data_IF_770432084736
#
_entry.id   IF_770432084736
#
_cell.length_a   1.000
_cell.length_b   1.000
_cell.length_c   1.000
_cell.angle_alpha   90.00
_cell.angle_beta   90.00
_cell.angle_gamma   90.00
#
_symmetry.space_group_name_H-M   'P 1'
#
loop_
_entity.id
_entity.type
_entity.pdbx_description
1 polymer ?
#
# COMPACT_ATOMS: atom_id res chain seq x y z
N UNK A 1 -0.57 -21.80 -66.39
CA UNK A 1 -0.70 -20.28 -66.12
C UNK A 1 -0.05 -19.64 -64.78
N UNK A 2 0.90 -18.70 -65.40
CA UNK A 2 1.77 -18.36 -64.78
C UNK A 2 0.88 -17.45 -63.03
N UNK A 3 1.98 -17.22 -61.63
CA UNK A 3 1.12 -16.75 -60.51
C UNK A 3 1.96 -15.97 -59.92
N UNK A 4 1.71 -14.60 -59.26
CA UNK A 4 2.45 -13.96 -58.54
C UNK A 4 2.74 -14.48 -57.18
N UNK A 5 3.67 -14.40 -56.19
CA UNK A 5 4.31 -14.80 -55.45
C UNK A 5 3.88 -15.08 -53.96
N UNK A 6 2.79 -14.11 -53.66
CA UNK A 6 2.48 -13.79 -52.24
C UNK A 6 1.09 -14.09 -52.07
N UNK A 7 0.70 -14.09 -53.20
CA UNK A 7 -1.42 -13.84 -53.26
C UNK A 7 -1.93 -14.94 -54.66
N UNK A 8 -0.78 -14.97 -55.41
CA UNK A 8 -1.05 -15.84 -56.54
C UNK A 8 -2.32 -15.31 -57.60
N UNK A 9 -2.01 -14.16 -57.53
CA UNK A 9 -2.52 -13.46 -58.31
C UNK A 9 -2.64 -13.79 -59.99
N UNK A 10 -3.41 -14.31 -60.96
CA UNK A 10 -3.24 -14.40 -62.20
C UNK A 10 -2.28 -13.84 -62.92
N UNK A 11 -1.43 -14.16 -64.11
CA UNK A 11 -0.53 -13.62 -65.17
C UNK A 11 -0.65 -14.21 -66.37
N UNK A 12 -1.04 -13.54 -67.47
CA UNK A 12 -1.83 -13.79 -68.52
C UNK A 12 0.04 -14.61 -69.95
N UNK A 13 -0.21 -15.76 -70.26
CA UNK A 13 0.44 -16.50 -70.90
C UNK A 13 1.15 -15.78 -72.36
N UNK A 14 2.27 -15.63 -72.96
CA UNK A 14 2.79 -14.78 -73.99
C UNK A 14 1.99 -14.82 -75.07
N UNK A 15 1.06 -15.87 -75.30
CA UNK A 15 0.12 -16.17 -76.79
C UNK A 15 -1.08 -15.26 -76.44
N UNK A 16 -1.07 -14.58 -74.96
CA UNK A 16 -2.09 -13.44 -74.75
C UNK A 16 -1.66 -11.93 -75.24
N UNK A 17 -2.14 -11.49 -76.30
CA UNK A 17 -1.52 -9.65 -77.33
C UNK A 17 -2.01 -8.74 -76.25
N UNK A 18 -3.15 -8.84 -76.33
CA UNK A 18 -3.77 -7.25 -75.66
C UNK A 18 -4.08 -6.73 -74.40
N UNK A 19 -2.82 -5.90 -73.66
CA UNK A 19 -2.53 -5.45 -72.90
C UNK A 19 -2.54 -6.62 -71.86
N UNK A 20 -1.25 -7.21 -72.01
CA UNK A 20 -0.68 -8.24 -71.22
C UNK A 20 0.24 -7.95 -70.26
N UNK A 21 1.09 -7.15 -70.62
CA UNK A 21 2.46 -6.44 -70.33
C UNK A 21 1.57 -5.35 -68.76
N UNK A 22 1.29 -4.39 -69.48
CA UNK A 22 0.56 -3.71 -67.75
C UNK A 22 -0.56 -4.94 -66.63
N UNK A 23 -1.69 -5.48 -67.77
CA UNK A 23 -2.06 -6.73 -66.39
C UNK A 23 -1.26 -7.08 -65.58
N UNK A 24 -0.26 -7.99 -66.03
CA UNK A 24 0.96 -8.51 -65.63
C UNK A 24 1.37 -7.45 -64.64
N UNK A 25 2.50 -6.59 -65.03
CA UNK A 25 2.42 -5.84 -64.12
C UNK A 25 1.82 -5.41 -63.05
N UNK A 26 0.48 -4.59 -63.48
CA UNK A 26 -0.03 -3.87 -62.03
C UNK A 26 -0.78 -5.31 -61.41
N UNK A 27 -0.87 -6.80 -61.76
CA UNK A 27 -0.85 -7.56 -60.59
C UNK A 27 0.63 -7.99 -60.08
N UNK A 28 1.24 -7.82 -60.27
CA UNK A 28 2.60 -7.92 -59.48
C UNK A 28 2.82 -7.08 -58.05
N UNK A 29 2.24 -5.47 -58.83
CA UNK A 29 1.89 -3.88 -57.73
C UNK A 29 1.36 -4.03 -56.98
N UNK A 30 -0.23 -5.26 -57.39
CA UNK A 30 -1.37 -5.28 -56.23
C UNK A 30 -0.37 -6.44 -55.11
N UNK A 31 0.06 -7.35 -55.56
CA UNK A 31 0.44 -8.65 -54.61
C UNK A 31 1.55 -7.81 -54.14
N UNK A 32 2.41 -6.94 -54.50
CA UNK A 32 3.58 -6.04 -52.74
C UNK A 32 2.64 -5.36 -52.56
N UNK A 33 1.84 -4.49 -52.99
CA UNK A 33 0.97 -3.64 -52.48
C UNK A 33 0.26 -4.73 -50.55
N UNK A 34 -0.53 -5.85 -51.57
CA UNK A 34 -0.82 -6.57 -50.55
C UNK A 34 -0.20 -7.32 -48.89
N UNK A 35 1.30 -7.67 -49.75
CA UNK A 35 2.37 -7.66 -48.92
C UNK A 35 2.64 -7.14 -48.09
N UNK A 36 2.87 -5.36 -48.39
CA UNK A 36 3.44 -4.86 -47.84
C UNK A 36 1.90 -4.41 -46.99
N UNK A 37 1.22 -4.37 -46.79
CA UNK A 37 -0.29 -4.48 -46.10
C UNK A 37 -0.22 -5.37 -45.25
N UNK A 38 -0.13 -6.39 -45.27
CA UNK A 38 0.10 -7.54 -44.18
C UNK A 38 1.02 -7.51 -43.36
N UNK A 39 2.39 -7.18 -43.96
CA UNK A 39 3.35 -7.06 -43.21
C UNK A 39 3.10 -5.65 -41.84
N UNK A 40 2.22 -4.94 -42.80
CA UNK A 40 2.23 -3.60 -41.37
C UNK A 40 0.91 -3.92 -40.63
N UNK A 41 0.14 -4.47 -41.08
CA UNK A 41 -0.72 -5.15 -39.91
C UNK A 41 -0.49 -6.59 -38.95
N UNK A 42 0.66 -7.25 -39.44
CA UNK A 42 1.25 -8.32 -38.30
C UNK A 42 2.24 -7.24 -37.32
N UNK A 43 3.10 -6.10 -37.71
CA UNK A 43 4.11 -5.34 -36.93
C UNK A 43 3.13 -4.18 -36.42
N UNK A 44 1.28 -3.56 -36.45
CA UNK A 44 1.26 -3.28 -35.74
C UNK A 44 0.51 -4.16 -34.66
N UNK A 45 -0.24 -5.13 -34.94
CA UNK A 45 -0.79 -6.33 -34.04
C UNK A 45 0.26 -6.62 -32.82
N UNK A 46 1.56 -6.93 -33.53
CA UNK A 46 3.20 -6.89 -32.27
C UNK A 46 3.17 -5.28 -31.51
N UNK A 47 2.71 -4.57 -32.23
CA UNK A 47 3.08 -3.03 -31.42
C UNK A 47 2.11 -3.30 -30.56
N UNK A 48 0.77 -3.59 -30.95
CA UNK A 48 -0.42 -3.41 -29.83
C UNK A 48 -0.52 -4.33 -28.60
N UNK A 49 0.16 -5.53 -28.93
CA UNK A 49 0.42 -6.76 -28.00
C UNK A 49 1.08 -6.07 -26.50
N UNK A 50 2.54 -5.48 -27.33
CA UNK A 50 3.62 -5.10 -26.66
C UNK A 50 3.16 -3.68 -25.39
N UNK A 51 2.34 -2.81 -26.50
CA UNK A 51 1.64 -1.70 -25.50
C UNK A 51 0.93 -2.11 -24.42
N UNK A 52 -0.09 -3.19 -24.98
CA UNK A 52 -0.85 -3.96 -23.22
C UNK A 52 -0.20 -4.70 -22.68
N UNK A 53 0.45 -4.96 -22.79
CA UNK A 53 1.57 -6.21 -22.10
C UNK A 53 2.01 -4.78 -20.82
N UNK A 54 3.07 -3.67 -21.61
CA UNK A 54 3.51 -3.19 -20.68
C UNK A 54 2.15 -1.75 -19.96
N UNK A 55 1.18 -1.67 -20.49
CA UNK A 55 0.15 -1.29 -19.17
C UNK A 55 -0.31 -1.71 -18.79
N UNK A 56 -0.80 -3.02 -18.50
CA UNK A 56 -0.84 -4.17 -17.91
C UNK A 56 -0.12 -4.14 -16.43
N UNK A 57 0.90 -4.69 -17.01
CA UNK A 57 2.05 -4.53 -16.00
C UNK A 57 2.41 -3.19 -14.81
N UNK A 58 2.42 -2.10 -15.63
CA UNK A 58 1.87 -0.78 -14.85
C UNK A 58 1.13 -0.73 -14.12
N UNK A 59 0.19 -0.64 -14.55
CA UNK A 59 -1.38 -0.76 -13.68
C UNK A 59 -1.21 -2.25 -12.56
N UNK A 60 -0.95 -3.19 -12.52
CA UNK A 60 -0.55 -4.05 -11.61
C UNK A 60 0.31 -3.58 -10.88
N UNK A 61 1.50 -2.83 -11.17
CA UNK A 61 2.06 -1.90 -10.27
C UNK A 61 1.61 -0.89 -9.72
N UNK A 62 0.72 -0.35 -9.65
CA UNK A 62 0.28 0.50 -9.62
C UNK A 62 -1.00 0.19 -8.42
N UNK A 63 -1.71 -0.84 -8.91
CA UNK A 63 -2.64 -1.18 -7.84
C UNK A 63 -1.76 -1.86 -6.46
N UNK A 64 -0.80 -2.78 -6.63
CA UNK A 64 0.33 -3.38 -5.53
C UNK A 64 0.25 -1.91 -4.66
N UNK A 65 1.27 -0.90 -5.41
CA UNK A 65 1.71 0.41 -4.63
C UNK A 65 0.18 1.50 -3.89
N UNK A 66 -0.89 1.12 -4.46
CA UNK A 66 -2.02 1.64 -3.61
C UNK A 66 -2.67 0.95 -2.71
N UNK A 67 -2.66 -0.94 -2.90
CA UNK A 67 -2.79 -1.47 -1.77
C UNK A 67 -1.83 -1.81 -0.36
N UNK A 68 -0.57 -1.23 -0.99
CA UNK A 68 0.61 -0.85 -0.23
C UNK A 68 0.14 0.20 0.95
N UNK A 69 -0.12 1.42 0.58
CA UNK A 69 -0.47 2.59 1.27
C UNK A 69 -1.97 2.03 1.85
N UNK A 70 -2.85 1.65 1.59
CA UNK A 70 -4.02 1.36 2.09
C UNK A 70 -3.92 0.25 3.25
N UNK A 71 -3.09 -0.68 3.00
CA UNK A 71 -2.63 -1.61 4.03
C UNK A 71 -2.26 -1.20 5.58
N UNK A 72 -2.88 -2.05 6.63
CA UNK A 72 -2.41 -1.87 7.61
C UNK A 72 -1.06 -2.33 8.46
N UNK A 73 0.47 -1.60 8.01
CA UNK A 73 0.98 -2.24 8.29
C UNK A 73 1.24 -2.89 9.44
N UNK A 74 2.00 -3.89 10.33
CA UNK A 74 2.22 -4.06 11.65
C UNK A 74 3.66 -3.27 11.53
N UNK A 75 3.87 -2.41 13.00
CA UNK A 75 5.31 -1.42 12.62
C UNK A 75 5.75 -2.52 13.90
N UNK A 76 5.50 -3.12 15.04
CA UNK A 76 5.65 -3.41 15.83
C UNK A 76 5.25 -4.70 16.74
N UNK A 77 5.31 -5.54 17.12
CA UNK A 77 4.60 -6.14 18.42
C UNK A 77 5.55 -6.42 20.18
N UNK A 78 4.90 -5.72 20.72
CA UNK A 78 5.89 -6.04 22.33
C UNK A 78 4.84 -6.78 23.34
N UNK A 79 5.64 -7.58 24.22
CA UNK A 79 5.09 -8.22 25.34
C UNK A 79 5.86 -8.08 26.51
N UNK A 80 5.08 -7.93 27.74
CA UNK A 80 5.06 -7.48 28.74
C UNK A 80 5.02 -7.86 30.04
N UNK A 81 6.00 -8.63 30.77
CA UNK A 81 6.06 -10.05 31.75
C UNK A 81 5.30 -9.06 32.96
N UNK A 82 5.22 -9.79 33.99
CA UNK A 82 4.06 -9.23 35.36
C UNK A 82 5.52 -8.39 35.50
N UNK A 83 4.08 -7.52 36.01
CA UNK A 83 5.22 -6.15 36.76
C UNK A 83 3.64 -5.53 37.97
N UNK A 84 4.45 -5.10 38.64
CA UNK A 84 3.67 -4.33 39.84
C UNK A 84 3.88 -2.88 39.78
N UNK A 85 4.92 -2.43 38.68
CA UNK A 85 5.08 -0.94 38.38
C UNK A 85 4.81 -0.71 37.28
N UNK A 86 4.34 -1.71 36.56
CA UNK A 86 3.48 -1.55 34.79
C UNK A 86 4.54 -1.87 34.17
N UNK A 87 4.55 -1.29 32.72
CA UNK A 87 4.79 -1.49 31.69
C UNK A 87 4.87 -0.01 30.40
N UNK A 88 6.21 0.08 29.70
CA UNK A 88 6.30 1.20 28.65
C UNK A 88 5.77 0.87 27.52
N UNK A 89 5.10 1.10 26.55
CA UNK A 89 5.29 1.45 25.05
C UNK A 89 5.48 2.34 24.57
N UNK A 90 7.04 2.15 24.42
CA UNK A 90 7.87 3.16 23.26
C UNK A 90 7.46 3.23 22.10
N UNK A 91 7.47 4.57 21.95
CA UNK A 91 6.73 4.95 20.36
C UNK A 91 7.36 5.83 19.19
N UNK A 92 8.64 6.31 20.61
CA UNK A 92 9.51 7.08 20.20
C UNK A 92 11.08 6.40 19.55
N UNK A 93 10.44 5.25 18.55
CA UNK A 93 11.51 4.37 17.35
C UNK A 93 10.69 4.79 16.04
N UNK A 94 9.63 5.24 16.51
CA UNK A 94 8.59 5.44 14.74
C UNK A 94 9.43 6.53 14.10
N UNK A 95 9.39 5.65 12.72
CA UNK A 95 9.62 7.16 11.96
C UNK A 95 8.00 7.95 11.53
N UNK A 96 7.90 9.19 12.29
CA UNK A 96 6.18 9.37 11.87
C UNK A 96 6.17 10.50 10.71
N UNK A 97 7.06 10.15 10.05
CA UNK A 97 7.18 10.71 8.60
C UNK A 97 6.02 9.46 7.71
N UNK A 98 6.61 8.57 8.07
CA UNK A 98 5.73 7.20 6.58
C UNK A 98 4.65 7.23 7.21
N UNK A 99 4.53 7.52 8.23
CA UNK A 99 2.58 7.02 8.38
C UNK A 99 1.59 8.33 8.35
N UNK A 100 0.37 8.08 7.70
CA UNK A 100 -0.79 8.99 7.73
C UNK A 100 -1.36 8.54 9.62
N UNK A 101 -1.76 7.58 9.81
CA UNK A 101 -2.60 7.15 10.93
C UNK A 101 -1.58 5.68 11.58
N UNK A 102 -0.95 6.25 12.58
CA UNK A 102 -0.90 4.83 13.30
C UNK A 102 -1.85 4.39 14.71
N UNK A 103 -1.86 2.67 14.67
CA UNK A 103 -2.77 2.55 15.71
C UNK A 103 -1.88 1.64 16.61
N UNK A 104 -2.18 2.15 18.22
CA UNK A 104 -1.48 0.86 19.18
C UNK A 104 -2.68 0.49 19.47
N UNK A 105 -2.72 -1.07 19.72
CA UNK A 105 -3.31 -1.86 20.48
C UNK A 105 -3.03 -2.58 21.77
N UNK A 106 -3.37 -2.58 22.79
CA UNK A 106 -2.84 -2.96 24.14
C UNK A 106 -3.67 -3.59 24.22
N UNK A 107 -3.51 -4.80 24.84
CA UNK A 107 -4.12 -5.49 25.83
C UNK A 107 -3.18 -5.58 27.01
N UNK A 108 -3.97 -5.33 28.44
CA UNK A 108 -3.36 -5.56 29.87
C UNK A 108 -4.03 -6.59 30.71
N UNK A 109 -3.45 -8.01 31.28
CA UNK A 109 -4.34 -8.54 31.97
C UNK A 109 -3.76 -8.42 33.24
N UNK A 110 -4.66 -8.36 34.40
CA UNK A 110 -4.71 -7.50 35.66
C UNK A 110 -4.95 -8.50 36.60
N UNK A 111 -4.33 -8.59 37.73
CA UNK A 111 -5.02 -9.24 38.68
C UNK A 111 -6.33 -8.97 39.32
N UNK A 112 -6.63 -7.77 38.94
CA UNK A 112 -7.89 -7.30 39.53
C UNK A 112 -8.01 -6.18 38.69
N UNK A 113 -9.37 -5.79 38.51
CA UNK A 113 -9.51 -4.19 37.73
C UNK A 113 -9.27 -4.04 36.30
N UNK A 114 -9.09 -2.92 36.18
CA UNK A 114 -8.41 -2.49 34.88
C UNK A 114 -7.00 -1.23 35.14
N UNK A 115 -6.31 -1.57 33.85
CA UNK A 115 -4.78 -0.99 34.03
C UNK A 115 -5.09 0.82 33.62
N UNK A 116 -4.55 1.42 34.20
CA UNK A 116 -4.49 2.82 33.65
C UNK A 116 -3.30 3.12 32.25
N UNK A 117 -3.57 3.99 31.52
CA UNK A 117 -2.93 4.31 30.56
C UNK A 117 -2.45 5.91 31.08
N UNK A 118 -1.28 6.11 31.02
CA UNK A 118 -0.63 7.23 30.91
C UNK A 118 0.27 7.70 29.68
N UNK A 119 0.35 9.18 29.74
CA UNK A 119 0.78 10.00 28.44
C UNK A 119 2.23 9.44 29.03
N UNK A 120 3.54 9.20 27.80
CA UNK A 120 4.83 9.08 28.52
C UNK A 120 5.78 10.53 27.48
N UNK A 121 6.46 11.22 28.07
CA UNK A 121 7.11 12.11 28.12
C UNK A 121 6.26 13.55 27.56
N UNK A 122 5.07 13.60 28.04
CA UNK A 122 3.99 15.08 28.25
C UNK A 122 4.38 15.89 29.33
N UNK A 123 3.97 17.09 29.68
CA UNK A 123 4.20 17.56 30.45
C UNK A 123 3.26 17.19 31.62
N UNK A 124 1.96 16.32 31.26
CA UNK A 124 0.92 15.78 32.13
C UNK A 124 0.79 14.15 32.44
N UNK A 125 1.62 14.10 33.05
CA UNK A 125 2.53 12.59 32.61
C UNK A 125 1.88 11.78 33.73
N UNK A 126 1.25 13.06 34.34
CA UNK A 126 0.46 12.20 36.04
C UNK A 126 -0.89 12.13 36.40
N UNK A 127 -1.71 12.07 34.42
CA UNK A 127 -3.02 12.06 34.78
C UNK A 127 -3.38 10.96 33.87
N UNK A 128 -3.94 9.74 34.35
CA UNK A 128 -4.39 8.98 34.02
C UNK A 128 -5.09 9.66 32.18
N UNK A 129 -4.90 8.83 31.03
CA UNK A 129 -6.16 9.10 29.67
C UNK A 129 -7.07 8.25 29.69
N UNK A 130 -7.11 6.80 30.20
CA UNK A 130 -8.27 6.19 30.01
C UNK A 130 -7.47 5.17 31.15
N UNK A 131 -8.58 4.25 31.26
CA UNK A 131 -8.77 2.95 32.49
C UNK A 131 -9.73 1.85 31.80
N UNK A 132 -8.31 0.94 31.45
CA UNK A 132 -9.17 -0.54 30.30
C UNK A 132 -7.81 -1.29 30.58
N UNK A 133 -8.45 -2.72 30.10
CA UNK A 133 -7.43 -3.70 29.98
C UNK A 133 -7.39 -4.21 28.26
N UNK A 134 -8.23 -3.33 27.60
CA UNK A 134 -8.28 -3.02 26.47
C UNK A 134 -8.18 -1.79 25.45
N UNK A 135 -7.45 -1.51 25.19
CA UNK A 135 -6.94 -0.01 24.64
C UNK A 135 -6.34 -0.44 23.14
N UNK A 136 -7.47 0.64 22.14
CA UNK A 136 -7.16 1.16 21.27
C UNK A 136 -6.50 3.24 20.87
N UNK A 137 -5.42 3.25 20.60
CA UNK A 137 -5.02 4.47 20.75
C UNK A 137 -4.88 4.87 18.88
N UNK A 138 -5.65 5.74 18.67
CA UNK A 138 -5.49 6.02 17.26
C UNK A 138 -5.04 7.39 17.10
N UNK A 139 -3.85 7.19 16.24
CA UNK A 139 -2.43 8.70 16.25
C UNK A 139 -3.02 8.89 14.83
N UNK A 140 -2.74 10.06 14.63
CA UNK A 140 -2.58 10.82 13.09
C UNK A 140 -1.45 11.74 12.68
N UNK A 141 -0.62 11.10 12.81
CA UNK A 141 0.80 11.71 12.72
C UNK A 141 0.77 12.70 11.05
N UNK A 142 -0.21 11.94 10.24
CA UNK A 142 -0.62 12.70 8.81
C UNK A 142 0.80 12.62 7.75
N UNK A 143 2.01 11.88 8.13
CA UNK A 143 3.37 11.88 7.73
C UNK A 143 4.22 13.12 8.62
N UNK A 144 3.95 14.08 9.47
CA UNK A 144 4.50 14.98 9.88
C UNK A 144 4.52 14.73 11.40
N UNK A 145 5.88 14.81 11.72
CA UNK A 145 6.60 14.37 13.17
C UNK A 145 6.30 15.53 14.04
N UNK A 146 6.27 17.15 13.21
CA UNK A 146 5.96 18.51 14.26
C UNK A 146 4.49 18.68 14.32
N UNK A 147 3.58 17.51 13.84
CA UNK A 147 1.82 17.86 14.61
C UNK A 147 2.19 17.30 16.07
N UNK A 148 1.36 18.16 16.92
CA UNK A 148 1.20 17.70 18.46
C UNK A 148 0.70 16.04 18.47
N UNK A 149 1.62 15.31 19.31
CA UNK A 149 1.30 13.91 19.93
C UNK A 149 -0.65 14.17 20.51
N UNK A 150 -1.25 13.33 19.72
CA UNK A 150 -2.82 13.56 19.63
C UNK A 150 -3.69 12.65 19.45
N UNK A 151 -4.84 11.81 19.66
CA UNK A 151 -5.43 10.86 19.14
C UNK A 151 -6.54 10.74 19.76
N UNK A 152 -7.40 9.69 19.32
CA UNK A 152 -8.10 8.97 20.19
C UNK A 152 -8.09 7.55 20.71
N UNK A 153 -8.41 7.49 21.92
CA UNK A 153 -8.35 6.41 22.98
C UNK A 153 -9.78 6.28 23.06
N UNK A 154 -10.19 4.26 22.21
CA UNK A 154 -11.18 3.66 22.11
C UNK A 154 -11.08 2.55 23.37
N UNK A 155 -12.19 2.28 23.99
CA UNK A 155 -12.01 1.41 24.76
C UNK A 155 -13.29 1.11 25.58
N UNK A 156 -13.62 0.89 26.19
CA UNK A 156 -15.46 1.08 27.00
C UNK A 156 -15.74 2.23 26.79
N UNK A 157 -15.10 3.74 27.05
CA UNK A 157 -15.64 5.07 26.40
C UNK A 157 -14.39 5.02 25.18
N UNK A 158 -15.04 6.38 24.67
CA UNK A 158 -14.22 7.01 23.22
C UNK A 158 -13.48 8.37 24.03
N UNK A 159 -12.13 8.70 24.37
CA UNK A 159 -11.41 9.90 24.65
C UNK A 159 -10.79 10.60 23.57
N UNK A 160 -10.55 11.98 23.20
CA UNK A 160 -9.76 12.37 22.54
C UNK A 160 -8.41 12.99 23.40
N UNK A 161 -7.53 12.77 23.33
CA UNK A 161 -5.95 13.36 23.98
C UNK A 161 -5.00 14.09 23.61
N UNK A 162 -4.56 15.01 24.03
CA UNK A 162 -3.35 15.48 23.06
C UNK A 162 -2.05 15.52 24.68
N UNK A 163 -0.56 15.15 24.08
CA UNK A 163 0.19 15.50 25.07
C UNK A 163 0.86 16.39 25.64
N UNK A 164 0.46 17.85 24.81
CA UNK A 164 1.30 19.13 24.95
C UNK A 164 2.61 18.94 24.09
N UNK A 165 2.83 17.95 23.66
CA UNK A 165 4.20 17.88 22.59
C UNK A 165 3.95 17.17 21.26
N UNK A 166 5.31 17.00 20.52
CA UNK A 166 4.80 16.50 19.37
C UNK A 166 4.95 15.32 18.93
N UNK A 167 4.78 14.54 17.89
CA UNK A 167 5.49 13.36 17.97
C UNK A 167 6.86 13.35 17.55
N UNK A 168 7.35 14.15 17.57
CA UNK A 168 9.19 13.78 17.48
C UNK A 168 9.46 13.54 18.84
N UNK A 169 8.73 14.36 19.59
CA UNK A 169 9.25 14.36 21.20
C UNK A 169 8.93 13.35 22.26
N UNK A 170 7.37 13.19 21.77
CA UNK A 170 6.60 12.45 22.70
C UNK A 170 7.26 10.57 22.68
N UNK A 171 7.16 9.86 24.59
CA UNK A 171 7.98 8.56 24.07
C UNK A 171 7.03 7.86 24.18
N UNK A 172 5.62 8.01 24.23
CA UNK A 172 4.68 6.93 24.40
C UNK A 172 3.43 6.57 25.21
N UNK A 173 3.31 5.48 25.48
CA UNK A 173 2.52 5.66 26.76
C UNK A 173 2.70 4.33 27.67
N UNK A 174 2.75 4.56 28.79
CA UNK A 174 2.79 4.00 30.47
C UNK A 174 1.70 3.25 30.63
N UNK A 175 1.71 1.98 30.82
CA UNK A 175 0.59 1.11 31.74
C UNK A 175 0.91 1.08 33.28
N UNK A 176 -0.22 1.02 34.17
CA UNK A 176 0.30 1.61 35.29
C UNK A 176 -1.05 1.03 36.18
N UNK A 177 -0.31 -0.17 36.90
CA UNK A 177 -1.84 -0.81 38.30
C UNK A 177 -1.72 0.25 39.07
N UNK A 178 -2.37 0.37 40.04
CA UNK A 178 -2.38 0.77 41.41
C UNK A 178 -1.50 0.21 42.23
N UNK A 179 -1.21 0.59 43.23
CA UNK A 179 -0.04 0.13 44.78
C UNK A 179 -0.84 -1.18 44.67
N UNK A 180 -2.29 -1.51 45.00
CA UNK A 180 -2.59 -2.86 45.59
C UNK A 180 -3.00 -3.55 44.11
N UNK A 181 -2.21 -4.03 42.69
CA UNK A 181 -3.06 -4.17 41.86
C UNK A 181 -1.70 -4.55 41.37
N UNK A 182 -1.52 -5.76 40.02
CA UNK A 182 -0.02 -6.31 39.59
C UNK A 182 -0.76 -6.69 38.07
N UNK A 183 0.25 -6.22 37.06
CA UNK A 183 0.13 -6.38 35.79
C UNK A 183 0.59 -7.74 36.14
N UNK A 184 -1.07 -8.70 35.01
CA UNK A 184 0.09 -10.28 35.04
C UNK A 184 0.66 -10.64 33.93
N UNK A 185 -0.03 -9.51 32.76
CA UNK A 185 1.12 -9.76 31.50
C UNK A 185 0.69 -8.48 30.63
N UNK A 186 0.61 -8.24 29.66
CA UNK A 186 0.51 -6.85 28.62
C UNK A 186 1.12 -7.53 27.40
N UNK A 187 0.75 -6.90 26.17
CA UNK A 187 1.23 -6.94 25.04
C UNK A 187 0.39 -5.34 24.25
N UNK A 188 1.51 -4.95 23.65
CA UNK A 188 1.07 -3.48 22.60
C UNK A 188 1.56 -4.09 21.32
N UNK A 189 0.37 -4.41 20.29
CA UNK A 189 0.88 -4.39 18.91
C UNK A 189 0.47 -2.97 18.35
N UNK A 190 1.39 -2.28 17.74
CA UNK A 190 1.98 -1.28 17.07
C UNK A 190 1.38 -1.05 15.39
N UNK A 191 0.72 -0.41 15.01
CA UNK A 191 0.30 -0.72 13.21
C UNK A 191 0.47 0.62 12.70
N UNK A 192 0.61 0.93 11.64
CA UNK A 192 0.33 2.16 10.52
C UNK A 192 -0.04 1.74 9.32
N UNK A 193 -0.63 3.07 8.80
CA UNK A 193 -1.30 3.17 7.53
C UNK A 193 -0.31 4.29 7.03
N UNK A 194 0.25 4.00 5.38
CA UNK A 194 0.97 4.59 4.71
C UNK A 194 0.46 6.27 4.55
#
# INVERSE_FOLDING_TARGET
>A
MDKTKHYQLNQWAAGDKVQRIDFNADNAKIDAALRTNADAIDAEATARDKAVAAEVSARTAAVAALEDKAALHTIKTVSYPQSKTGAAVFLNDIDWTAWKIVVAVIHAEMDSGTCRLYPMGSRDDHTALIYSNDIMAVLFPMRRSDLPFAGLLLAESGKAFSFGDTYQNARGFSLSPTSSQTLLRATATVYGMK
#
